data_IF_732201110886
#
_entry.id   IF_732201110886
#
_cell.length_a   1.000
_cell.length_b   1.000
_cell.length_c   1.000
_cell.angle_alpha   90.00
_cell.angle_beta   90.00
_cell.angle_gamma   90.00
#
_symmetry.space_group_name_H-M   'P 1'
#
loop_
_entity.id
_entity.type
_entity.pdbx_description
1 polymer ?
#
# COMPACT_ATOMS: atom_id res chain seq x y z
N UNK A 1 10.75 2.23 1.96
CA UNK A 1 9.78 2.49 0.67
C UNK A 1 8.56 2.76 0.88
N UNK A 2 7.50 2.28 1.76
CA UNK A 2 6.42 2.78 2.00
C UNK A 2 6.05 4.54 2.72
N UNK A 3 7.36 4.69 3.87
CA UNK A 3 7.23 6.07 4.63
C UNK A 3 7.31 7.42 3.49
N UNK A 4 8.09 7.03 2.23
CA UNK A 4 8.28 8.29 1.66
C UNK A 4 7.34 8.16 0.51
N UNK A 5 6.70 7.10 0.30
CA UNK A 5 4.95 7.07 -0.62
C UNK A 5 4.03 7.84 0.28
N UNK A 6 3.93 7.31 1.34
CA UNK A 6 3.02 8.02 2.51
C UNK A 6 3.36 9.57 2.22
N UNK A 7 4.39 10.18 2.22
CA UNK A 7 5.00 11.33 2.29
C UNK A 7 3.81 12.18 0.96
N UNK A 8 4.58 11.50 0.15
CA UNK A 8 4.31 11.93 -1.42
C UNK A 8 2.94 11.95 -1.71
N UNK A 9 2.10 11.43 -1.05
CA UNK A 9 0.67 11.06 -1.01
C UNK A 9 0.06 12.13 -0.45
N UNK A 10 0.64 12.76 0.59
CA UNK A 10 0.38 13.55 1.68
C UNK A 10 0.85 14.90 1.26
N UNK A 11 1.25 15.11 0.06
CA UNK A 11 1.53 16.11 -0.46
C UNK A 11 1.07 16.32 -1.40
N UNK A 12 0.59 15.41 -2.24
CA UNK A 12 0.22 15.55 -3.83
C UNK A 12 -1.61 14.97 -3.75
N UNK A 13 -2.13 14.38 -2.64
CA UNK A 13 -3.29 14.34 -2.34
C UNK A 13 -3.63 13.07 -3.44
N UNK A 14 -2.58 12.75 -4.24
CA UNK A 14 -3.43 12.31 -5.60
C UNK A 14 -2.95 10.49 -5.83
N UNK A 15 -4.01 10.03 -5.66
CA UNK A 15 -5.08 8.44 -5.51
C UNK A 15 -3.95 8.13 -6.03
N UNK A 16 -3.47 7.80 -7.74
CA UNK A 16 -2.39 7.40 -8.67
C UNK A 16 -1.14 7.41 -7.73
N UNK A 17 -0.89 8.03 -6.99
CA UNK A 17 0.41 8.19 -6.18
C UNK A 17 0.64 6.53 -5.25
N UNK A 18 -0.87 6.61 -4.58
CA UNK A 18 -0.90 5.67 -3.68
C UNK A 18 -1.38 4.41 -4.46
N UNK A 19 -1.91 3.68 -5.88
CA UNK A 19 -2.19 3.28 -6.33
C UNK A 19 -0.62 2.19 -7.14
N UNK A 20 0.27 2.95 -7.28
CA UNK A 20 1.14 2.77 -7.65
C UNK A 20 1.94 2.23 -6.74
N UNK A 21 1.87 2.79 -5.20
CA UNK A 21 2.75 2.66 -4.14
C UNK A 21 2.28 1.23 -4.19
N UNK A 22 0.53 1.20 -3.97
CA UNK A 22 0.22 -0.44 -3.46
C UNK A 22 0.94 -1.85 -4.47
N UNK A 23 0.79 -1.01 -6.11
CA UNK A 23 1.26 -2.36 -7.23
C UNK A 23 2.35 -2.32 -6.91
N UNK A 24 3.57 -1.45 -6.49
CA UNK A 24 5.37 -1.73 -6.05
C UNK A 24 5.13 -2.89 -5.13
N UNK A 25 4.54 -2.49 -4.05
CA UNK A 25 4.38 -3.60 -2.63
C UNK A 25 4.46 -4.61 -2.63
N UNK A 26 3.02 -4.53 -3.91
CA UNK A 26 2.72 -6.28 -4.16
C UNK A 26 3.87 -6.87 -4.87
N UNK A 27 4.35 -6.50 -5.64
CA UNK A 27 5.17 -7.17 -6.79
C UNK A 27 6.33 -7.43 -6.09
N UNK A 28 7.12 -6.75 -4.54
CA UNK A 28 8.45 -7.01 -4.11
C UNK A 28 7.84 -8.43 -3.11
N UNK A 29 6.16 -8.03 -2.69
CA UNK A 29 5.67 -9.31 -1.55
C UNK A 29 5.93 -10.49 -2.74
N UNK A 30 5.56 -10.17 -3.92
CA UNK A 30 5.39 -11.69 -4.39
C UNK A 30 7.20 -12.22 -4.63
N UNK A 31 8.01 -10.99 -5.06
CA UNK A 31 9.33 -11.23 -5.40
C UNK A 31 10.11 -11.88 -3.87
N UNK A 32 9.65 -11.56 -2.79
CA UNK A 32 10.03 -11.73 -1.27
C UNK A 32 10.21 -13.16 -1.09
N UNK A 33 9.23 -14.10 -1.89
CA UNK A 33 9.05 -15.75 -1.44
C UNK A 33 8.40 -15.62 -0.38
N UNK A 34 7.58 -17.10 0.06
CA UNK A 34 6.88 -17.46 0.92
C UNK A 34 8.08 -17.95 2.18
N UNK A 35 7.71 -17.01 3.54
CA UNK A 35 8.91 -17.19 4.38
C UNK A 35 10.21 -16.13 4.58
N UNK A 36 9.95 -15.00 4.07
CA UNK A 36 10.87 -13.48 4.07
C UNK A 36 10.25 -13.14 5.24
N UNK A 37 11.65 -12.77 6.48
CA UNK A 37 10.90 -12.01 7.67
C UNK A 37 10.72 -10.54 6.98
N UNK A 38 10.77 -9.83 6.23
CA UNK A 38 10.18 -8.85 6.07
C UNK A 38 8.95 -9.09 4.97
N UNK A 39 8.43 -9.98 4.70
CA UNK A 39 6.84 -10.33 4.24
C UNK A 39 5.68 -9.86 5.30
N UNK A 40 5.67 -9.79 6.59
CA UNK A 40 4.90 -9.55 7.68
C UNK A 40 5.05 -7.41 7.35
N UNK A 41 6.09 -6.98 7.26
CA UNK A 41 6.28 -5.61 7.53
C UNK A 41 5.56 -5.22 6.26
N UNK A 42 5.64 -5.98 4.80
CA UNK A 42 5.50 -5.26 3.76
C UNK A 42 4.11 -5.58 3.31
N UNK A 43 3.42 -6.86 3.95
CA UNK A 43 2.06 -6.75 4.15
C UNK A 43 1.17 -5.62 5.03
N UNK A 44 1.96 -5.77 5.99
CA UNK A 44 1.87 -4.23 7.17
C UNK A 44 1.69 -2.84 6.30
N UNK A 45 2.78 -2.86 5.52
CA UNK A 45 2.83 -1.61 4.90
C UNK A 45 1.55 -1.66 3.30
N UNK A 46 1.36 -2.55 2.97
CA UNK A 46 0.04 -2.80 1.74
C UNK A 46 -1.83 -2.48 2.88
N UNK A 47 -1.72 -3.22 4.04
CA UNK A 47 -2.94 -2.44 4.34
C UNK A 47 -3.05 -0.97 5.19
N UNK A 48 -2.02 -0.99 5.48
CA UNK A 48 -1.68 0.65 5.91
C UNK A 48 -2.56 1.70 4.45
N UNK A 49 -1.94 2.03 3.43
CA UNK A 49 -2.26 2.05 2.22
C UNK A 49 -3.20 1.80 1.95
N UNK A 50 -4.26 0.54 1.62
CA UNK A 50 -5.37 0.20 1.72
C UNK A 50 -6.28 1.12 2.75
N UNK A 51 -6.36 1.19 4.00
CA UNK A 51 -7.11 1.55 4.52
C UNK A 51 -7.00 3.34 4.70
N UNK A 52 -5.76 4.11 4.38
CA UNK A 52 -5.39 5.30 4.05
C UNK A 52 -6.69 5.41 2.52
N UNK A 53 -6.57 4.55 1.74
CA UNK A 53 -7.13 4.97 0.20
C UNK A 53 -8.96 4.83 0.39
N UNK A 54 -9.28 4.13 1.32
CA UNK A 54 -10.61 3.65 1.62
C UNK A 54 -10.98 5.01 2.82
N UNK A 55 -10.51 5.57 3.73
CA UNK A 55 -10.27 6.60 4.50
C UNK A 55 -10.95 8.11 3.80
N UNK A 56 -10.64 8.31 2.41
CA UNK A 56 -10.22 9.29 1.34
C UNK A 56 -10.91 8.95 0.07
N UNK A 57 -11.40 7.68 0.02
CA UNK A 57 -12.46 7.36 -1.35
C UNK A 57 -13.91 7.14 -0.92
N UNK A 58 -14.01 6.68 0.49
CA UNK A 58 -14.85 5.71 0.96
C UNK A 58 -15.35 5.05 -0.05
N UNK A 59 -14.78 4.49 -1.04
CA UNK A 59 -14.71 3.23 -2.20
C UNK A 59 -14.97 2.32 -1.24
N UNK A 60 -15.88 1.25 -1.21
CA UNK A 60 -15.79 -0.05 -0.43
C UNK A 60 -14.81 -1.13 -1.18
N UNK A 61 -14.63 -1.07 -1.99
CA UNK A 61 -13.79 -1.76 -3.57
C UNK A 61 -12.02 -1.75 -2.68
N UNK A 62 -12.02 -1.24 -1.40
CA UNK A 62 -10.61 -1.21 -0.96
C UNK A 62 -10.49 -2.26 0.65
N UNK A 63 -11.77 -2.31 0.88
CA UNK A 63 -11.80 -3.25 2.07
C UNK A 63 -11.77 -4.53 2.05
N UNK A 64 -12.23 -5.03 0.45
CA UNK A 64 -12.31 -6.74 -0.01
C UNK A 64 -10.80 -7.14 -0.48
N UNK A 65 -10.02 -5.94 -0.53
CA UNK A 65 -8.54 -6.08 -1.10
C UNK A 65 -7.14 -6.13 -0.65
N UNK A 66 -7.93 -5.68 0.87
CA UNK A 66 -6.74 -5.74 2.18
C UNK A 66 -7.13 -6.93 2.67
#
# INVERSE_FOLDING_TARGET
MGAIMQRRYQMTGDLEDLDEAIGLTQQALLALGPNHPQQADTMSLIALFFAKRYGETQSPEDLERA
#
